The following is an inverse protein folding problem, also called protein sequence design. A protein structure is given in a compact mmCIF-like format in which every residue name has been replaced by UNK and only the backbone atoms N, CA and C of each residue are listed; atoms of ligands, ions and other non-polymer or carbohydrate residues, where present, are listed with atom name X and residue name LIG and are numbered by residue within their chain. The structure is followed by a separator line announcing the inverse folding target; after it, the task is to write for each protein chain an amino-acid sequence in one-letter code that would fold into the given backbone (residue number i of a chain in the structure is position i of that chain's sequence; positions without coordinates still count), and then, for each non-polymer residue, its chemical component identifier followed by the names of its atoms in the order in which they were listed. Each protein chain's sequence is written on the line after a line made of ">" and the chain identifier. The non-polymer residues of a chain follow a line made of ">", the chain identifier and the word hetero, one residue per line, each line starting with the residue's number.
data_IF_746596486195
#
_entry.id   IF_746596486195
#
_cell.length_a   1.000
_cell.length_b   1.000
_cell.length_c   1.000
_cell.angle_alpha   90.00
_cell.angle_beta   90.00
_cell.angle_gamma   90.00
#
_symmetry.space_group_name_H-M   'P 1'
#
loop_
_entity.id
_entity.type
_entity.pdbx_description
1 polymer ?
#
# COMPACT_ATOMS: atom_id res chain seq x y z
N UNK A 1 -5.53 -3.27 -11.13
CA UNK A 1 -5.42 -3.25 -10.10
C UNK A 1 -6.66 -3.47 -8.95
N UNK A 2 -7.81 -3.96 -8.84
CA UNK A 2 -9.08 -4.52 -7.88
C UNK A 2 -8.46 -6.20 -7.45
N UNK A 3 -8.29 -6.58 -8.88
CA UNK A 3 -8.42 -7.97 -9.16
C UNK A 3 -6.78 -8.63 -8.54
N UNK A 4 -5.60 -7.98 -8.69
CA UNK A 4 -4.44 -7.99 -8.31
C UNK A 4 -4.49 -7.93 -6.45
N UNK A 5 -4.90 -6.93 -6.13
CA UNK A 5 -5.04 -6.59 -4.55
C UNK A 5 -6.35 -7.25 -3.88
N UNK A 6 -7.15 -8.24 -4.75
CA UNK A 6 -8.04 -9.44 -4.18
C UNK A 6 -6.71 -10.64 -3.55
N UNK A 7 -6.11 -10.98 -4.70
CA UNK A 7 -5.41 -12.09 -4.73
C UNK A 7 -4.00 -11.79 -3.71
N UNK A 8 -3.66 -10.69 -3.75
CA UNK A 8 -2.57 -9.81 -2.79
C UNK A 8 -3.30 -10.07 -1.40
N UNK A 9 -4.42 -9.57 -1.08
CA UNK A 9 -5.01 -9.78 0.10
C UNK A 9 -5.46 -10.65 0.68
N UNK A 10 -6.08 -11.82 -0.37
CA UNK A 10 -6.16 -13.82 -0.05
C UNK A 10 -5.53 -14.03 0.11
N UNK A 11 -4.11 -13.59 -0.22
CA UNK A 11 -2.91 -14.09 0.78
C UNK A 11 -2.33 -14.03 1.78
N UNK A 12 -2.91 -13.10 2.46
CA UNK A 12 -2.68 -12.89 4.32
C UNK A 12 -3.54 -13.61 4.89
N UNK A 13 -4.93 -14.34 4.55
CA UNK A 13 -5.73 -15.09 5.39
C UNK A 13 -5.10 -15.86 5.93
N UNK A 14 -4.09 -16.95 6.01
CA UNK A 14 -3.37 -17.52 6.64
C UNK A 14 -3.65 -16.96 7.91
N UNK A 15 -3.25 -15.77 8.21
CA UNK A 15 -2.80 -15.20 9.37
C UNK A 15 -3.27 -14.96 10.89
N UNK A 16 -4.82 -15.59 10.67
CA UNK A 16 -5.79 -15.99 11.56
C UNK A 16 -6.90 -17.17 11.13
N UNK A 17 -7.60 -17.26 12.17
CA UNK A 17 -8.45 -18.19 11.89
C UNK A 17 -9.54 -17.42 13.05
N UNK A 18 -9.34 -15.66 13.29
CA UNK A 18 -10.95 -15.51 13.97
C UNK A 18 -11.46 -14.46 12.38
N UNK A 19 -12.76 -14.82 12.23
CA UNK A 19 -13.73 -14.39 11.03
C UNK A 19 -13.64 -12.44 11.14
N UNK A 20 -13.67 -12.04 12.07
CA UNK A 20 -13.12 -10.60 12.10
C UNK A 20 -12.12 -10.21 11.94
N UNK A 21 -10.88 -11.00 12.66
CA UNK A 21 -10.02 -10.37 12.34
C UNK A 21 -9.19 -10.74 10.57
N UNK A 22 -9.83 -11.86 10.39
CA UNK A 22 -9.63 -11.68 9.02
C UNK A 22 -9.98 -11.01 7.94
N UNK A 23 -11.22 -10.38 8.30
CA UNK A 23 -11.87 -9.22 7.35
C UNK A 23 -11.00 -7.34 7.82
N UNK A 24 -10.39 -7.77 8.83
CA UNK A 24 -9.40 -6.68 9.26
C UNK A 24 -8.20 -6.64 8.32
N UNK A 25 -7.61 -7.69 8.27
CA UNK A 25 -6.45 -8.44 7.87
C UNK A 25 -6.68 -7.83 6.07
N UNK A 26 -7.56 -8.72 5.67
CA UNK A 26 -8.05 -8.51 4.29
C UNK A 26 -8.02 -7.12 3.70
N UNK A 27 -8.69 -6.55 4.81
CA UNK A 27 -9.38 -4.83 4.51
C UNK A 27 -8.26 -4.00 4.17
N UNK A 28 -6.68 -4.75 5.01
CA UNK A 28 -5.30 -3.75 5.45
C UNK A 28 -4.78 -3.97 3.89
N UNK A 29 -5.15 -5.16 3.98
CA UNK A 29 -3.94 -5.76 2.99
C UNK A 29 -4.22 -5.27 1.70
N UNK A 30 -5.27 -5.13 1.51
CA UNK A 30 -5.84 -4.67 0.12
C UNK A 30 -5.99 -3.04 -0.02
N UNK A 31 -5.90 -2.31 0.73
CA UNK A 31 -5.72 -0.91 0.58
C UNK A 31 -4.28 -0.49 0.30
N UNK A 32 -3.54 -1.63 1.24
CA UNK A 32 -1.81 -1.43 1.18
C UNK A 32 -1.51 -1.88 -0.62
N UNK A 33 -2.28 -3.29 -1.10
CA UNK A 33 -2.07 -3.08 -2.64
C UNK A 33 -2.63 -2.12 -3.51
N UNK A 34 -3.53 -1.56 -3.28
CA UNK A 34 -4.05 0.03 -4.32
C UNK A 34 -3.40 0.90 -3.77
N UNK A 35 -2.72 0.87 -2.81
CA UNK A 35 -1.23 2.05 -2.53
C UNK A 35 0.01 1.56 -3.47
N UNK A 36 0.48 0.46 -3.61
CA UNK A 36 1.31 -0.01 -4.02
C UNK A 36 1.11 -0.17 -5.75
N UNK A 37 -0.03 -0.59 -6.40
CA UNK A 37 -0.18 -0.22 -7.22
C UNK A 37 -0.80 1.44 -7.46
N UNK A 38 -1.22 1.93 -7.12
CA UNK A 38 -0.67 3.82 -7.66
C UNK A 38 0.43 4.34 -7.34
N UNK A 39 1.69 3.98 -6.57
CA UNK A 39 2.82 4.33 -6.57
C UNK A 39 3.41 3.44 -7.71
N UNK A 40 3.40 2.58 -7.90
CA UNK A 40 4.12 1.68 -9.20
C UNK A 40 3.21 2.37 -10.72
N UNK A 41 2.54 3.07 -10.79
CA UNK A 41 1.40 3.99 -11.80
C UNK A 41 2.46 5.00 -11.71
N UNK A 42 2.19 5.79 -10.31
CA UNK A 42 2.83 7.20 -10.79
C UNK A 42 4.27 7.54 -10.96
N UNK A 43 5.36 5.95 -10.56
CA UNK A 43 6.29 5.89 -10.57
C UNK A 43 6.81 5.73 -11.97
N UNK A 44 5.93 5.68 -12.74
CA UNK A 44 5.94 5.27 -14.74
C UNK A 44 6.72 3.97 -14.46
N UNK A 45 5.65 2.82 -13.97
CA UNK A 45 5.93 1.18 -13.95
C UNK A 45 7.16 0.98 -13.16
N UNK A 46 7.69 1.75 -12.66
CA UNK A 46 8.81 1.08 -11.71
C UNK A 46 8.33 0.26 -10.54
N UNK A 47 8.71 -1.10 -10.82
CA UNK A 47 8.76 -2.16 -9.80
C UNK A 47 9.21 -1.53 -8.37
N UNK A 48 10.53 -0.90 -8.91
CA UNK A 48 11.68 -1.24 -7.34
C UNK A 48 11.08 -0.30 -6.62
N UNK A 49 9.94 0.91 -6.72
CA UNK A 49 9.52 1.61 -5.77
C UNK A 49 8.36 0.92 -4.90
N UNK A 50 7.73 0.65 -5.64
CA UNK A 50 6.55 -0.37 -4.22
C UNK A 50 7.33 -2.15 -3.34
N UNK A 51 8.10 -2.35 -4.28
CA UNK A 51 9.38 -3.27 -3.84
C UNK A 51 9.68 -2.87 -2.70
N UNK A 52 10.48 -1.70 -3.10
CA UNK A 52 11.53 -1.08 -1.63
C UNK A 52 10.59 -0.58 -0.40
N UNK A 53 9.56 -0.30 -0.82
CA UNK A 53 8.58 0.63 0.03
C UNK A 53 8.04 -0.47 1.27
N UNK A 54 7.64 -1.65 0.64
CA UNK A 54 7.48 -3.11 1.13
C UNK A 54 7.81 -3.81 1.79
N UNK A 55 9.18 -3.86 1.09
CA UNK A 55 10.48 -4.77 2.04
C UNK A 55 10.96 -4.13 3.18
N UNK A 56 11.02 -2.99 3.30
CA UNK A 56 11.37 -1.72 4.25
C UNK A 56 10.10 -2.37 5.71
N UNK A 57 9.08 -1.66 4.88
CA UNK A 57 8.05 -1.87 6.20
C UNK A 57 7.65 -3.69 6.94
N UNK A 58 8.44 -4.61 5.85
CA UNK A 58 8.03 -5.92 7.00
C UNK A 58 9.82 -6.13 7.42
N UNK A 59 10.53 -5.73 6.87
CA UNK A 59 11.87 -5.77 7.22
C UNK A 59 11.59 -5.08 8.76
N UNK A 60 11.06 -4.16 9.04
CA UNK A 60 11.07 -3.09 10.24
C UNK A 60 9.62 -4.13 10.97
N UNK A 61 8.98 -4.72 10.65
CA UNK A 61 8.10 -5.41 11.57
C UNK A 61 8.70 -6.89 11.82
N UNK A 62 9.36 -7.12 11.09
CA UNK A 62 10.20 -8.37 12.04
C UNK A 62 11.53 -7.76 12.77
N UNK A 63 12.16 -7.16 12.46
CA UNK A 63 13.24 -6.23 13.16
C UNK A 63 12.97 -5.76 14.90
N UNK A 64 11.25 -5.14 14.57
CA UNK A 64 10.87 -4.96 15.78
C UNK A 64 9.86 -5.56 16.49
N UNK A 65 9.25 -6.89 15.99
CA UNK A 65 8.43 -7.59 16.45
C UNK A 65 7.20 -7.13 16.00
N UNK A 66 6.56 -5.85 15.31
CA UNK A 66 5.41 -5.38 15.48
C UNK A 66 4.41 -6.22 15.62
N UNK A 67 3.88 -6.82 15.04
CA UNK A 67 3.04 -7.53 15.96
C UNK A 67 2.72 -9.11 15.44
N UNK A 68 1.63 -10.04 15.86
CA UNK A 68 1.48 -11.38 14.93
C UNK A 68 0.70 -11.53 13.82
N UNK A 69 -0.07 -10.26 13.47
CA UNK A 69 -0.60 -10.06 11.73
C UNK A 69 -0.78 -8.63 11.07
N UNK A 70 -0.72 -8.70 9.94
CA UNK A 70 -0.87 -7.84 9.48
C UNK A 70 -1.50 -6.84 9.67
N UNK A 71 -3.21 -7.05 10.14
CA UNK A 71 -3.67 -6.33 11.23
C UNK A 71 -3.54 -5.42 12.26
N UNK A 72 -2.02 -5.77 12.70
CA UNK A 72 -2.01 -5.09 13.83
C UNK A 72 -2.39 -4.18 14.74
N UNK A 73 -2.07 -3.68 16.26
CA UNK A 73 -1.96 -3.10 17.31
C UNK A 73 -2.00 -1.44 16.57
N UNK A 74 -2.30 -0.76 17.45
CA UNK A 74 -2.20 0.90 17.39
C UNK A 74 -0.74 1.48 17.18
N UNK A 75 0.52 0.54 17.60
CA UNK A 75 1.58 0.95 17.44
C UNK A 75 1.91 1.15 15.84
N UNK A 76 1.80 -0.39 15.08
CA UNK A 76 2.01 -0.45 13.73
C UNK A 76 1.30 0.30 13.16
N UNK A 77 0.07 0.66 13.52
CA UNK A 77 -1.30 1.64 12.99
C UNK A 77 -0.20 2.93 12.31
N UNK A 78 0.35 3.40 13.53
CA UNK A 78 0.79 4.84 14.02
C UNK A 78 2.03 4.69 12.65
N UNK A 79 3.10 3.61 12.33
CA UNK A 79 3.89 3.53 11.50
C UNK A 79 3.65 3.80 10.20
N UNK A 80 2.45 2.57 10.05
CA UNK A 80 1.68 2.53 8.86
C UNK A 80 1.34 3.62 8.22
N UNK A 81 0.63 4.69 9.10
CA UNK A 81 0.01 5.84 8.82
C UNK A 81 1.18 6.77 8.39
N UNK A 82 2.03 6.73 8.90
CA UNK A 82 3.21 7.86 8.65
C UNK A 82 4.09 7.54 7.64
N UNK A 83 4.31 5.97 6.93
CA UNK A 83 4.75 5.55 5.89
C UNK A 83 4.18 6.00 4.91
N UNK A 84 2.34 5.82 4.59
CA UNK A 84 1.42 5.57 3.91
C UNK A 84 1.60 7.75 3.63
N UNK A 85 1.42 8.31 4.22
CA UNK A 85 1.49 9.68 4.28
C UNK A 85 2.21 10.24 3.68
N UNK A 86 3.86 9.44 4.12
CA UNK A 86 5.36 9.86 3.60
C UNK A 86 5.13 10.05 1.97
N UNK A 87 4.71 8.57 1.70
CA UNK A 87 4.54 8.05 -0.09
C UNK A 87 3.98 8.99 -0.39
N UNK A 88 2.96 9.11 -0.28
CA UNK A 88 1.96 9.55 -1.22
C UNK A 88 2.33 11.56 -0.84
N UNK A 89 2.81 12.18 -0.21
CA UNK A 89 3.28 13.38 -0.24
C UNK A 89 4.68 13.66 -0.93
N UNK A 90 5.59 13.02 -0.13
CA UNK A 90 6.90 12.62 -1.57
C UNK A 90 6.22 12.49 -3.12
N UNK A 91 5.47 11.61 -3.45
CA UNK A 91 5.88 11.34 -4.88
C UNK A 91 4.88 12.33 -5.32
N UNK A 92 3.50 12.97 -4.64
CA UNK A 92 3.11 14.46 -5.05
C UNK A 92 4.06 15.21 -5.57
N UNK A 93 5.11 15.97 -4.18
CA UNK A 93 6.08 17.51 -3.99
C UNK A 93 6.83 16.97 -5.29
N UNK A 94 7.92 15.38 -5.41
CA UNK A 94 8.05 15.12 -6.25
C UNK A 94 8.14 15.37 -8.07
N UNK A 95 6.86 15.10 -8.06
CA UNK A 95 6.18 14.96 -9.20
C UNK A 95 6.01 16.44 -9.37
N UNK A 96 5.24 17.47 -8.64
CA UNK A 96 5.31 18.83 -8.92
C UNK A 96 6.44 19.41 -8.99
N UNK A 97 7.66 19.34 -8.47
CA UNK A 97 9.13 20.03 -8.50
C UNK A 97 9.66 19.54 -10.15
N UNK A 98 9.34 18.59 -10.48
CA UNK A 98 9.19 17.64 -12.22
C UNK A 98 8.19 18.64 -12.53
N UNK A 99 7.54 19.16 -12.54
CA UNK A 99 6.33 19.82 -13.76
C UNK A 99 6.37 18.75 -14.35
N UNK A 100 5.74 17.53 -13.39
CA UNK A 100 4.76 16.18 -14.20
C UNK A 100 3.45 15.87 -13.51
N UNK A 101 3.05 15.71 -14.41
CA UNK A 101 1.50 15.40 -14.33
C UNK A 101 1.01 13.84 -13.18
N UNK A 102 0.10 14.09 -12.11
CA UNK A 102 0.05 12.68 -11.41
C UNK A 102 -0.73 11.50 -12.93
N UNK A 103 -0.04 10.35 -12.91
CA UNK A 103 -0.70 9.68 -13.95
C UNK A 103 -2.44 9.62 -13.51
N UNK A 104 -2.86 9.30 -12.26
CA UNK A 104 -4.00 8.81 -11.85
C UNK A 104 -4.68 10.12 -11.33
N UNK A 105 -5.37 10.52 -12.16
CA UNK A 105 -6.30 11.98 -11.64
C UNK A 105 -7.35 11.53 -11.44
N UNK A 106 -8.43 12.22 -11.12
CA UNK A 106 -10.16 12.30 -11.03
C UNK A 106 -10.60 11.78 -12.51
N UNK A 107 -10.14 12.13 -12.88
CA UNK A 107 -11.08 12.08 -14.31
C UNK A 107 -10.47 10.75 -14.74
N UNK A 108 -9.73 9.60 -14.32
CA UNK A 108 -9.38 8.78 -15.10
C UNK A 108 -9.01 7.53 -13.86
N UNK A 109 -9.87 7.67 -12.76
CA UNK A 109 -9.57 6.95 -11.79
C UNK A 109 -10.22 5.33 -11.71
N UNK A 110 -11.41 5.52 -12.22
CA UNK A 110 -12.14 4.10 -12.55
C UNK A 110 -11.71 3.62 -13.96
N UNK A 111 -11.78 4.39 -14.92
CA UNK A 111 -11.57 4.01 -16.49
C UNK A 111 -10.62 5.34 -17.53
N UNK A 112 -9.82 4.52 -18.02
CA UNK A 112 -9.06 5.80 -19.20
C UNK A 112 -9.99 6.29 -20.10
N UNK A 113 -10.28 7.51 -19.75
CA UNK A 113 -11.30 8.41 -20.56
C UNK A 113 -10.11 8.26 -21.79
N UNK A 114 -10.56 7.59 -23.09
CA UNK A 114 -10.05 7.81 -24.40
C UNK A 114 -10.05 8.76 -25.21
#
# INVERSE_FOLDING_TARGET
>A
IIIGAIVFASGHLYQSQDSIELIGIFAITFMGAVLFAWLYVEWNFNLWVPIFLHSLMNLSWHIFEMDDTALGGILPNIFRGLTIFTAIVFTIKYKRKQNLKLAITKDNLFFKKN
#
